data_IF_827258254609
#
_entry.id   IF_827258254609
#
_cell.length_a   1.000
_cell.length_b   1.000
_cell.length_c   1.000
_cell.angle_alpha   90.00
_cell.angle_beta   90.00
_cell.angle_gamma   90.00
#
_symmetry.space_group_name_H-M   'P 1'
#
loop_
_entity.id
_entity.type
_entity.pdbx_description
1 polymer ?
#
# COMPACT_ATOMS: atom_id res chain seq x y z
N UNK A 1 -18.07 -15.84 -9.05
CA UNK A 1 -18.49 -14.86 -8.66
C UNK A 1 -17.82 -13.76 -7.48
N UNK A 2 -17.71 -12.20 -8.82
CA UNK A 2 -16.98 -11.60 -7.50
C UNK A 2 -18.53 -11.24 -6.39
N UNK A 3 -17.36 -11.49 -4.97
CA UNK A 3 -17.83 -10.94 -4.21
C UNK A 3 -17.98 -9.49 -4.38
N UNK A 4 -18.41 -8.57 -4.42
CA UNK A 4 -18.23 -6.98 -3.67
C UNK A 4 -18.22 -7.07 -2.56
N UNK A 5 -16.50 -7.02 -2.22
CA UNK A 5 -16.67 -6.27 -0.95
C UNK A 5 -16.99 -5.09 -0.75
N UNK A 6 -18.70 -5.15 0.04
CA UNK A 6 -19.09 -3.82 0.41
C UNK A 6 -18.43 -3.28 1.72
N UNK A 7 -17.53 -2.35 0.97
CA UNK A 7 -17.16 -1.54 2.30
C UNK A 7 -17.90 -1.35 2.75
N UNK A 8 -18.29 -1.68 4.09
CA UNK A 8 -19.18 -1.21 5.22
C UNK A 8 -18.75 0.15 5.70
N UNK A 9 -20.04 0.71 5.19
CA UNK A 9 -19.97 2.09 5.84
C UNK A 9 -19.81 2.91 7.01
N UNK A 10 -19.44 3.94 7.35
CA UNK A 10 -19.09 4.02 9.03
C UNK A 10 -20.44 3.90 9.78
N UNK A 11 -22.07 4.51 8.91
CA UNK A 11 -23.02 3.74 9.61
C UNK A 11 -23.13 2.11 9.78
N UNK A 12 -22.85 1.34 8.74
CA UNK A 12 -22.99 0.13 8.97
C UNK A 12 -22.18 -0.44 9.82
N UNK A 13 -20.91 0.33 10.27
CA UNK A 13 -20.24 -0.39 11.45
C UNK A 13 -21.14 0.22 12.36
N UNK A 14 -20.90 1.41 12.70
CA UNK A 14 -21.87 1.96 13.89
C UNK A 14 -23.04 1.44 14.47
N UNK A 15 -24.01 0.63 13.12
CA UNK A 15 -24.63 -0.03 13.77
C UNK A 15 -24.64 -1.92 14.34
N UNK A 16 -23.20 -2.03 14.07
CA UNK A 16 -22.85 -3.14 14.58
C UNK A 16 -22.56 -3.16 15.66
N UNK A 17 -21.36 -2.13 16.07
CA UNK A 17 -21.74 -1.60 17.77
C UNK A 17 -22.89 -1.09 18.80
N UNK A 18 -24.10 -0.28 17.80
CA UNK A 18 -25.32 -0.53 18.53
C UNK A 18 -26.03 -1.71 18.79
N UNK A 19 -25.86 -2.94 17.77
CA UNK A 19 -26.85 -4.36 18.06
C UNK A 19 -25.74 -5.09 18.63
N UNK A 20 -24.61 -5.20 18.38
CA UNK A 20 -23.45 -6.65 19.28
C UNK A 20 -23.19 -6.30 20.34
N UNK A 21 -22.60 -4.50 20.12
CA UNK A 21 -21.52 -3.82 21.70
C UNK A 21 -22.44 -3.05 22.70
N UNK A 22 -23.78 -3.92 22.63
CA UNK A 22 -24.52 -2.71 23.89
C UNK A 22 -24.26 -2.14 24.70
N UNK A 23 -23.48 -2.81 25.75
CA UNK A 23 -22.93 -2.34 26.75
C UNK A 23 -22.10 -1.20 26.88
N UNK A 24 -21.48 -1.70 25.36
CA UNK A 24 -20.26 -0.34 25.40
C UNK A 24 -20.65 1.26 25.13
N UNK A 25 -22.11 0.86 24.13
CA UNK A 25 -22.59 2.39 23.50
C UNK A 25 -23.49 2.57 24.43
N UNK A 26 -23.89 1.90 25.62
CA UNK A 26 -24.66 2.35 27.03
C UNK A 26 -23.78 3.27 27.77
N UNK A 27 -22.32 2.70 27.83
CA UNK A 27 -21.48 3.19 28.72
C UNK A 27 -20.91 4.08 28.11
N UNK A 28 -20.62 4.31 26.67
CA UNK A 28 -20.46 5.94 25.79
C UNK A 28 -21.86 7.04 26.24
N UNK A 29 -23.21 6.46 26.19
CA UNK A 29 -24.06 6.77 26.13
C UNK A 29 -24.08 7.98 27.48
N UNK A 30 -23.92 7.05 28.29
CA UNK A 30 -24.07 7.71 29.98
C UNK A 30 -22.80 8.14 30.59
N UNK A 31 -22.12 8.67 29.84
CA UNK A 31 -20.82 9.09 29.90
C UNK A 31 -20.80 11.05 29.31
N UNK A 32 -20.38 11.63 30.51
CA UNK A 32 -20.57 12.72 30.30
C UNK A 32 -19.15 13.56 29.20
N UNK A 33 -18.26 12.92 29.55
CA UNK A 33 -17.17 13.69 28.74
C UNK A 33 -15.81 12.04 28.18
N UNK A 34 -14.76 12.64 27.92
CA UNK A 34 -14.17 11.37 27.36
C UNK A 34 -13.68 10.29 28.41
N UNK A 35 -13.40 11.31 29.71
CA UNK A 35 -12.65 10.67 30.74
C UNK A 35 -13.46 9.95 31.50
N UNK A 36 -14.66 10.21 31.96
CA UNK A 36 -15.77 9.91 32.37
C UNK A 36 -15.96 8.26 31.33
N UNK A 37 -15.99 8.38 30.57
CA UNK A 37 -16.15 7.30 29.09
C UNK A 37 -14.77 6.34 29.72
N UNK A 38 -14.05 6.96 29.97
CA UNK A 38 -12.61 5.81 29.95
C UNK A 38 -12.45 5.16 31.17
N UNK A 39 -12.92 5.62 32.59
CA UNK A 39 -13.05 5.77 33.92
C UNK A 39 -14.22 4.37 34.00
N UNK A 40 -15.65 4.71 33.16
CA UNK A 40 -16.38 3.67 33.06
C UNK A 40 -16.01 2.38 32.33
N UNK A 41 -15.28 2.40 31.51
CA UNK A 41 -14.90 1.48 30.67
C UNK A 41 -13.74 0.70 31.61
N UNK A 42 -12.95 1.29 31.94
CA UNK A 42 -11.93 0.48 32.99
C UNK A 42 -12.77 -0.65 33.73
N UNK A 43 -13.33 0.54 34.60
CA UNK A 43 -14.48 -1.04 35.34
C UNK A 43 -15.02 -1.66 34.88
N UNK A 44 -15.87 -1.29 34.10
CA UNK A 44 -16.36 -2.30 33.06
C UNK A 44 -15.46 -3.68 32.47
N UNK A 45 -14.28 -3.01 32.52
CA UNK A 45 -12.92 -4.21 32.22
C UNK A 45 -12.35 -5.18 33.20
N UNK A 46 -12.55 -4.54 34.58
CA UNK A 46 -12.46 -5.60 35.65
C UNK A 46 -13.75 -6.02 36.34
N UNK A 47 -14.84 -5.52 36.02
CA UNK A 47 -16.57 -6.41 37.15
C UNK A 47 -17.15 -7.04 35.70
N UNK A 48 -17.02 -6.78 34.59
CA UNK A 48 -17.63 -6.98 33.05
C UNK A 48 -17.37 -8.76 33.08
N UNK A 49 -18.75 -9.41 32.26
CA UNK A 49 -18.92 -10.36 31.73
C UNK A 49 -17.74 -11.03 30.33
N UNK A 50 -16.21 -10.89 30.95
CA UNK A 50 -15.25 -10.91 29.85
C UNK A 50 -14.57 -12.42 30.09
N UNK A 51 -14.60 -12.95 28.56
CA UNK A 51 -14.72 -14.29 28.24
C UNK A 51 -12.72 -14.48 27.80
N UNK A 52 -12.26 -13.42 27.35
CA UNK A 52 -11.12 -13.04 26.86
C UNK A 52 -10.60 -12.25 27.55
N UNK A 53 -9.34 -12.55 27.94
CA UNK A 53 -8.49 -11.66 29.25
C UNK A 53 -7.53 -11.03 28.27
N UNK A 54 -7.19 -11.39 27.86
CA UNK A 54 -5.67 -10.78 26.49
C UNK A 54 -6.48 -9.74 26.05
N UNK A 55 -7.53 -9.79 25.56
CA UNK A 55 -8.61 -8.41 24.77
C UNK A 55 -8.72 -7.13 25.94
N UNK A 56 -8.95 -7.94 26.82
CA UNK A 56 -9.11 -7.19 28.48
C UNK A 56 -7.99 -6.08 28.40
N UNK A 57 -6.48 -6.95 28.48
CA UNK A 57 -5.13 -6.31 28.57
C UNK A 57 -4.89 -5.18 27.36
N UNK A 58 -5.59 -6.05 26.09
CA UNK A 58 -5.11 -5.10 24.93
C UNK A 58 -6.28 -3.86 25.05
N UNK A 59 -7.35 -3.77 25.73
CA UNK A 59 -7.96 -2.36 25.47
C UNK A 59 -7.83 -1.37 26.55
N UNK A 60 -6.96 -2.47 27.55
CA UNK A 60 -6.58 -1.29 28.61
C UNK A 60 -5.42 -0.62 28.38
N UNK A 61 -4.15 -1.16 27.49
CA UNK A 61 -3.27 -0.46 26.83
C UNK A 61 -3.82 0.64 25.91
N UNK A 62 -4.97 0.50 25.06
CA UNK A 62 -5.31 1.24 24.84
C UNK A 62 -6.22 2.94 25.66
N UNK A 63 -6.91 2.53 26.53
CA UNK A 63 -6.96 3.22 27.63
C UNK A 63 -6.25 4.19 28.23
N UNK A 64 -4.91 3.52 28.62
CA UNK A 64 -3.87 4.13 29.32
C UNK A 64 -2.86 5.13 28.77
N UNK A 65 -2.73 4.96 26.73
CA UNK A 65 -1.84 5.43 26.37
C UNK A 65 -2.84 6.99 25.63
N UNK A 66 -4.32 6.75 25.85
CA UNK A 66 -4.87 7.78 25.08
C UNK A 66 -5.05 8.89 26.16
N UNK A 67 -4.42 10.06 25.33
CA UNK A 67 -3.95 11.53 25.92
C UNK A 67 -2.78 11.92 25.48
N UNK A 68 -1.73 10.68 25.75
CA UNK A 68 -0.17 10.83 25.46
C UNK A 68 0.23 11.36 24.04
N UNK A 69 0.79 12.17 23.92
CA UNK A 69 2.17 12.78 22.81
C UNK A 69 2.97 12.35 22.32
N UNK A 70 3.21 11.80 21.30
CA UNK A 70 4.05 11.31 20.69
C UNK A 70 4.80 11.98 20.05
N UNK A 71 6.21 11.86 19.83
CA UNK A 71 6.95 12.66 19.19
C UNK A 71 7.24 11.72 17.39
N UNK A 72 6.53 12.66 16.23
CA UNK A 72 6.51 11.59 15.31
C UNK A 72 7.75 12.21 14.29
N UNK A 73 9.36 11.60 14.65
CA UNK A 73 10.45 12.42 13.90
C UNK A 73 10.21 12.50 12.13
N UNK A 74 9.16 11.76 11.57
CA UNK A 74 8.63 12.10 10.01
C UNK A 74 8.49 13.17 9.64
N UNK A 75 7.50 13.71 10.60
CA UNK A 75 6.92 15.07 10.06
C UNK A 75 7.41 15.91 10.93
N UNK A 76 7.81 15.73 12.36
CA UNK A 76 8.28 16.80 13.27
C UNK A 76 7.02 17.21 14.19
N UNK A 77 6.07 16.64 14.23
CA UNK A 77 4.64 17.16 14.52
C UNK A 77 4.69 15.77 16.09
N UNK A 78 3.62 16.56 17.11
CA UNK A 78 3.58 16.10 18.11
C UNK A 78 2.09 15.16 17.78
N UNK A 79 1.96 13.96 17.78
CA UNK A 79 0.74 13.16 17.70
C UNK A 79 0.14 13.21 19.22
N UNK A 80 -1.28 13.56 18.94
CA UNK A 80 -1.48 13.09 20.51
C UNK A 80 -2.48 11.83 20.25
N UNK A 81 -2.57 10.83 21.06
CA UNK A 81 -2.75 9.58 20.62
C UNK A 81 -4.36 9.63 21.20
N UNK A 82 -5.32 9.58 20.18
CA UNK A 82 -7.22 10.03 20.81
C UNK A 82 -8.21 9.15 20.63
N UNK A 83 -7.25 7.92 20.58
CA UNK A 83 -8.32 6.18 19.92
C UNK A 83 -9.33 6.09 21.04
N UNK A 84 -9.49 6.08 22.19
CA UNK A 84 -10.41 5.85 23.01
C UNK A 84 -11.20 7.05 23.04
N UNK A 85 -10.81 8.22 23.00
CA UNK A 85 -11.29 9.26 22.87
C UNK A 85 -12.48 9.20 21.46
N UNK A 86 -11.81 9.21 20.96
CA UNK A 86 -12.42 9.01 18.90
C UNK A 86 -13.40 8.29 18.97
N UNK A 87 -13.26 6.93 19.58
CA UNK A 87 -14.37 6.19 19.70
C UNK A 87 -15.67 6.47 20.65
N UNK A 88 -15.43 7.17 21.52
CA UNK A 88 -16.21 8.13 22.05
C UNK A 88 -17.12 8.96 21.80
N UNK A 89 -16.46 9.74 20.81
CA UNK A 89 -17.03 10.97 20.00
C UNK A 89 -17.65 10.14 18.95
N UNK A 90 -17.36 8.92 17.99
CA UNK A 90 -17.89 7.98 17.22
C UNK A 90 -19.11 7.31 17.67
N UNK A 91 -19.04 6.66 19.07
CA UNK A 91 -20.78 6.49 19.50
C UNK A 91 -21.56 7.24 19.83
N UNK A 92 -21.52 8.63 20.54
CA UNK A 92 -21.72 9.94 20.84
C UNK A 92 -22.34 10.72 19.67
N UNK A 93 -21.82 10.04 18.42
CA UNK A 93 -22.51 11.20 17.04
C UNK A 93 -21.67 12.50 17.24
N UNK A 94 -20.36 12.33 18.41
CA UNK A 94 -19.57 13.81 18.29
C UNK A 94 -18.38 14.18 17.48
N UNK A 95 -18.45 13.34 16.57
CA UNK A 95 -17.19 13.81 15.49
C UNK A 95 -17.85 14.67 15.07
N UNK A 96 -16.51 15.74 14.28
CA UNK A 96 -17.05 17.08 14.04
C UNK A 96 -15.61 17.03 12.68
N UNK A 97 -15.89 16.71 11.80
CA UNK A 97 -15.22 16.99 10.35
C UNK A 97 -13.95 16.37 10.36
N UNK A 98 -13.55 15.14 10.88
CA UNK A 98 -12.04 14.98 10.93
C UNK A 98 -12.14 13.26 10.35
N UNK A 99 -11.28 13.60 8.72
CA UNK A 99 -11.12 12.70 7.93
C UNK A 99 -10.80 11.43 8.85
N UNK A 100 -11.44 10.79 9.39
CA UNK A 100 -11.40 9.46 9.80
C UNK A 100 -11.66 7.75 9.20
N UNK A 101 -10.95 7.52 8.68
CA UNK A 101 -11.03 6.44 7.40
C UNK A 101 -11.87 5.43 8.58
N UNK A 102 -12.56 4.52 8.18
CA UNK A 102 -13.31 3.98 8.14
C UNK A 102 -13.06 2.72 8.91
N UNK A 103 -11.73 1.95 8.61
CA UNK A 103 -10.30 1.17 9.14
C UNK A 103 -10.42 0.87 10.48
N UNK A 104 -10.09 2.11 11.29
CA UNK A 104 -10.13 2.84 12.68
C UNK A 104 -11.11 2.07 13.21
N UNK A 105 -12.41 2.30 12.77
CA UNK A 105 -13.97 1.40 13.30
C UNK A 105 -14.11 -0.26 13.69
N UNK A 106 -13.65 -0.36 12.06
CA UNK A 106 -13.24 -1.55 12.27
C UNK A 106 -12.74 -2.48 12.99
N UNK A 107 -11.34 -1.82 13.31
CA UNK A 107 -10.05 -2.14 13.88
C UNK A 107 -10.64 -2.53 15.87
N UNK A 108 -11.54 -1.17 15.92
CA UNK A 108 -11.85 -0.85 17.03
C UNK A 108 -13.07 -1.97 17.28
N UNK A 109 -13.92 -2.30 16.33
CA UNK A 109 -15.08 -2.99 16.66
C UNK A 109 -14.53 -4.87 17.10
N UNK A 110 -13.66 -4.98 16.45
CA UNK A 110 -13.02 -6.84 16.08
C UNK A 110 -12.38 -6.56 17.39
N UNK A 111 -11.85 -5.38 17.95
CA UNK A 111 -10.93 -5.66 19.65
C UNK A 111 -11.73 -5.83 20.52
N UNK A 112 -13.02 -4.86 20.34
CA UNK A 112 -14.32 -4.72 21.53
C UNK A 112 -14.79 -6.37 21.53
N UNK A 113 -15.51 -6.52 20.21
CA UNK A 113 -16.04 -7.68 20.03
C UNK A 113 -15.37 -9.03 20.38
N UNK A 114 -13.91 -9.26 20.25
CA UNK A 114 -13.20 -10.02 21.09
C UNK A 114 -13.16 -10.30 22.35
N UNK A 115 -13.66 -9.28 23.34
CA UNK A 115 -13.87 -9.47 24.79
C UNK A 115 -14.71 -10.26 25.07
N UNK A 116 -16.10 -11.09 24.36
CA UNK A 116 -17.36 -11.26 24.77
C UNK A 116 -16.92 -13.25 23.29
N UNK A 117 -15.53 -13.13 22.87
CA UNK A 117 -15.56 -14.26 21.39
C UNK A 117 -13.94 -15.30 22.94
N UNK A 118 -14.40 -16.24 22.64
CA UNK A 118 -12.65 -17.29 22.96
C UNK A 118 -11.80 -16.88 22.06
N UNK A 119 -10.73 -17.02 22.46
CA UNK A 119 -9.13 -17.06 21.30
C UNK A 119 -9.50 -17.90 20.60
N UNK A 120 -9.66 -17.01 19.04
CA UNK A 120 -9.75 -17.80 17.59
C UNK A 120 -8.06 -18.44 17.93
N UNK A 121 -8.62 -20.16 17.46
CA UNK A 121 -7.54 -20.64 17.34
C UNK A 121 -6.81 -20.18 16.16
N UNK A 122 -5.47 -19.81 16.33
CA UNK A 122 -4.02 -19.80 15.25
C UNK A 122 -4.71 -20.61 14.07
N UNK A 123 -4.38 -20.38 12.70
CA UNK A 123 -4.57 -21.29 11.85
C UNK A 123 -3.44 -22.11 11.46
N UNK A 124 -3.57 -23.56 11.08
CA UNK A 124 -2.27 -24.67 11.34
C UNK A 124 -1.65 -24.50 9.85
N UNK A 125 -0.70 -24.62 9.58
CA UNK A 125 -0.03 -24.52 8.56
C UNK A 125 -0.86 -25.05 7.35
N UNK A 126 -1.39 -25.90 7.27
CA UNK A 126 -2.62 -26.42 6.28
C UNK A 126 -3.11 -25.52 5.78
N UNK A 127 -3.93 -25.28 6.66
CA UNK A 127 -5.05 -24.02 6.62
C UNK A 127 -4.21 -22.92 5.97
N UNK A 128 -3.08 -22.31 6.37
CA UNK A 128 -2.72 -21.35 5.61
C UNK A 128 -2.18 -21.86 4.49
N UNK A 129 -1.62 -22.87 4.47
CA UNK A 129 -1.17 -22.96 2.73
C UNK A 129 -2.31 -23.38 2.10
N UNK A 130 -3.98 -23.77 2.52
CA UNK A 130 -4.48 -23.55 1.68
C UNK A 130 -5.71 -22.41 1.30
N UNK A 131 -5.05 -21.53 2.26
CA UNK A 131 -5.77 -20.02 1.70
C UNK A 131 -4.68 -19.22 0.99
N UNK A 132 -3.47 -19.51 1.04
CA UNK A 132 -2.43 -19.14 0.18
C UNK A 132 -2.97 -20.09 -1.60
N UNK A 133 -3.17 -20.93 -1.54
CA UNK A 133 -3.52 -21.62 -2.96
C UNK A 133 -4.80 -21.15 -3.61
N UNK A 134 -5.90 -20.00 -3.00
CA UNK A 134 -6.86 -19.37 -2.82
C UNK A 134 -6.08 -17.97 -4.01
N UNK A 135 -5.27 -17.21 -4.08
CA UNK A 135 -4.12 -16.55 -4.52
C UNK A 135 -3.19 -16.67 -5.74
N UNK A 136 -3.76 -16.42 -7.00
CA UNK A 136 -2.66 -16.69 -8.02
C UNK A 136 -1.37 -16.25 -7.40
N UNK A 137 -0.31 -17.33 -7.34
CA UNK A 137 1.37 -17.09 -7.59
C UNK A 137 1.79 -15.99 -8.66
N UNK A 138 3.01 -15.64 -8.18
CA UNK A 138 4.00 -14.78 -9.25
C UNK A 138 4.58 -16.15 -10.39
N UNK A 139 3.98 -17.38 -9.37
CA UNK A 139 5.17 -18.50 -10.26
C UNK A 139 3.84 -19.21 -10.79
N UNK A 140 2.34 -18.80 -10.77
CA UNK A 140 1.58 -19.59 -11.72
C UNK A 140 1.39 -19.93 -13.10
N UNK A 141 1.44 -20.55 -13.98
CA UNK A 141 1.99 -20.48 -15.45
C UNK A 141 0.99 -19.53 -16.60
N UNK A 142 0.07 -19.04 -16.34
CA UNK A 142 -0.76 -18.38 -16.72
C UNK A 142 -0.49 -16.62 -16.66
N UNK A 143 0.48 -16.60 -15.34
CA UNK A 143 1.02 -15.64 -14.20
C UNK A 143 2.09 -15.16 -15.37
N UNK A 144 3.27 -16.12 -15.48
CA UNK A 144 4.37 -16.42 -16.33
C UNK A 144 4.13 -16.10 -18.23
N UNK A 145 3.08 -16.80 -18.51
CA UNK A 145 2.74 -16.68 -20.33
C UNK A 145 2.43 -15.13 -20.13
N UNK A 146 1.32 -14.30 -19.17
CA UNK A 146 1.49 -13.02 -19.38
C UNK A 146 2.92 -12.13 -19.39
N UNK A 147 3.74 -12.40 -18.37
CA UNK A 147 4.90 -11.62 -17.89
C UNK A 147 5.99 -11.77 -19.45
N UNK A 148 5.22 -13.42 -20.45
CA UNK A 148 6.10 -13.05 -21.13
C UNK A 148 6.11 -12.19 -21.98
N UNK A 149 5.24 -12.62 -22.56
CA UNK A 149 4.16 -11.92 -23.39
C UNK A 149 4.55 -9.72 -23.28
N UNK A 150 4.52 -10.01 -22.00
CA UNK A 150 5.02 -8.13 -21.46
C UNK A 150 6.17 -8.29 -21.77
N UNK A 151 7.40 -9.39 -21.21
CA UNK A 151 8.38 -9.12 -21.75
C UNK A 151 8.87 -8.49 -23.14
N UNK A 152 7.76 -9.73 -24.11
CA UNK A 152 8.19 -9.77 -25.24
C UNK A 152 8.02 -8.49 -26.25
N UNK A 153 7.16 -7.72 -25.53
CA UNK A 153 6.56 -6.03 -26.33
C UNK A 153 7.09 -5.28 -25.62
N UNK A 154 7.97 -5.64 -24.34
CA UNK A 154 9.23 -4.01 -24.24
C UNK A 154 10.51 -4.63 -24.55
N UNK A 155 10.72 -5.65 -24.92
CA UNK A 155 12.03 -6.12 -26.22
C UNK A 155 11.86 -5.42 -27.55
N UNK A 156 10.54 -5.32 -28.64
CA UNK A 156 10.43 -5.04 -29.64
C UNK A 156 10.38 -3.90 -29.37
N UNK A 157 9.74 -3.13 -28.09
CA UNK A 157 9.96 -1.37 -27.63
C UNK A 157 12.01 -0.80 -27.73
N UNK A 158 12.94 -1.78 -26.83
CA UNK A 158 13.46 -1.98 -27.10
C UNK A 158 14.50 -1.52 -28.07
N UNK A 159 14.39 -2.77 -29.05
CA UNK A 159 15.00 -2.33 -30.46
C UNK A 159 14.87 -1.30 -31.56
N UNK A 160 13.32 -0.83 -30.93
CA UNK A 160 13.14 0.16 -31.68
C UNK A 160 13.76 1.31 -31.00
N UNK A 161 13.86 1.43 -29.60
CA UNK A 161 14.60 2.46 -28.98
C UNK A 161 16.25 2.76 -29.43
N UNK A 162 16.62 1.35 -29.33
CA UNK A 162 18.05 1.07 -29.52
C UNK A 162 18.69 1.15 -31.18
N UNK A 163 17.57 1.04 -32.39
CA UNK A 163 17.72 1.83 -33.51
C UNK A 163 17.46 3.09 -33.55
N UNK A 164 16.49 3.64 -33.25
CA UNK A 164 16.55 5.36 -33.33
C UNK A 164 17.97 6.25 -32.48
N UNK A 165 18.68 5.65 -31.91
CA UNK A 165 19.76 6.17 -30.83
C UNK A 165 21.10 6.09 -32.15
N UNK A 166 21.10 7.16 -32.05
CA UNK A 166 22.65 8.28 -32.49
C UNK A 166 22.89 8.33 -31.30
N UNK A 167 23.81 7.24 -31.05
CA UNK A 167 24.85 7.05 -29.90
C UNK A 167 25.80 6.19 -30.41
N UNK A 168 26.98 6.83 -31.15
CA UNK A 168 28.25 5.63 -31.22
C UNK A 168 28.91 4.97 -30.70
N UNK A 169 29.18 5.57 -28.93
CA UNK A 169 29.64 5.06 -28.29
C UNK A 169 28.90 4.05 -27.24
N UNK A 170 27.87 3.82 -27.61
CA UNK A 170 26.66 3.25 -26.72
C UNK A 170 27.33 1.10 -27.01
N UNK A 171 27.85 0.89 -25.71
CA UNK A 171 28.28 -0.70 -25.80
C UNK A 171 26.92 -1.66 -26.48
N UNK A 172 25.70 -1.30 -26.34
CA UNK A 172 24.41 -1.80 -27.01
C UNK A 172 24.27 -1.14 -28.43
N UNK A 173 24.86 -1.47 -29.31
CA UNK A 173 24.41 -1.66 -30.93
C UNK A 173 24.18 -2.59 -32.27
N UNK A 174 23.35 -2.53 -32.71
CA UNK A 174 22.69 -3.32 -33.70
C UNK A 174 24.18 -3.92 -34.44
N UNK A 175 24.79 -4.81 -35.01
CA UNK A 175 25.71 -4.44 -36.01
C UNK A 175 24.51 -4.20 -37.33
N UNK A 176 25.28 -3.61 -38.77
CA UNK A 176 24.97 -3.20 -39.98
C UNK A 176 24.53 -4.25 -40.70
N UNK A 177 23.06 -4.07 -41.25
CA UNK A 177 22.35 -5.25 -41.93
C UNK A 177 21.73 -6.18 -41.16
N UNK A 178 21.45 -6.11 -39.60
CA UNK A 178 21.31 -7.20 -38.79
C UNK A 178 19.56 -7.81 -39.07
N UNK A 179 19.30 -8.89 -39.32
CA UNK A 179 17.49 -8.90 -39.51
C UNK A 179 16.66 -8.27 -37.98
N UNK A 180 15.57 -8.56 -38.46
CA UNK A 180 15.06 -8.43 -37.06
C UNK A 180 14.55 -9.42 -35.70
N UNK A 181 15.29 -10.83 -36.50
CA UNK A 181 15.40 -11.81 -35.62
C UNK A 181 16.51 -11.60 -34.79
N UNK A 182 17.37 -11.73 -35.53
CA UNK A 182 19.00 -10.80 -34.82
C UNK A 182 19.10 -10.09 -33.59
N UNK A 183 18.49 -8.76 -34.16
CA UNK A 183 18.21 -7.57 -32.97
C UNK A 183 17.18 -8.48 -31.98
N UNK A 184 16.36 -9.01 -31.81
CA UNK A 184 15.46 -9.82 -31.15
C UNK A 184 16.63 -10.33 -29.92
N UNK A 185 17.35 -11.41 -30.55
CA UNK A 185 18.26 -12.69 -29.99
C UNK A 185 19.42 -11.75 -29.49
N UNK A 186 19.77 -10.67 -29.92
CA UNK A 186 21.07 -9.80 -28.95
C UNK A 186 20.12 -9.09 -27.90
N UNK A 187 18.93 -8.58 -28.10
CA UNK A 187 18.71 -7.80 -26.78
C UNK A 187 17.98 -8.78 -25.63
N UNK A 188 17.83 -10.11 -26.44
CA UNK A 188 17.61 -11.05 -25.25
C UNK A 188 18.75 -12.05 -24.61
N UNK A 189 19.91 -11.78 -25.38
CA UNK A 189 21.19 -11.73 -24.98
C UNK A 189 21.70 -10.87 -23.74
N UNK A 190 21.28 -9.52 -23.92
CA UNK A 190 21.74 -8.52 -23.41
C UNK A 190 20.60 -8.33 -21.68
N UNK A 191 19.72 -8.91 -22.26
CA UNK A 191 18.44 -8.90 -21.15
C UNK A 191 18.93 -9.61 -20.21
N UNK A 192 20.03 -10.17 -20.15
CA UNK A 192 20.68 -10.91 -18.83
C UNK A 192 21.82 -10.17 -18.03
N UNK A 193 22.20 -8.59 -18.58
CA UNK A 193 23.16 -7.90 -18.52
C UNK A 193 22.41 -7.09 -17.73
N UNK A 194 22.67 -6.86 -16.11
CA UNK A 194 22.47 -5.75 -15.05
C UNK A 194 22.74 -4.16 -15.93
N UNK A 195 23.50 -4.12 -17.02
CA UNK A 195 24.14 -2.78 -17.22
C UNK A 195 23.11 -2.38 -18.16
N UNK A 196 22.62 -3.47 -18.55
CA UNK A 196 21.48 -3.15 -19.90
C UNK A 196 20.73 -2.60 -19.36
N UNK A 197 19.86 -2.97 -18.42
CA UNK A 197 18.50 -2.24 -17.76
C UNK A 197 18.97 -0.90 -17.55
N UNK A 198 19.89 -0.40 -16.56
CA UNK A 198 20.76 0.60 -16.38
C UNK A 198 20.61 1.59 -17.37
N UNK A 199 21.47 0.75 -18.80
CA UNK A 199 21.57 1.80 -19.96
C UNK A 199 20.31 2.20 -20.79
N UNK A 200 19.27 0.83 -21.12
CA UNK A 200 17.80 1.25 -21.68
C UNK A 200 17.09 1.61 -20.05
N UNK A 201 17.39 1.84 -19.10
CA UNK A 201 16.13 3.00 -18.21
C UNK A 201 15.51 3.81 -18.71
N UNK A 202 13.84 3.90 -18.69
CA UNK A 202 13.17 5.09 -19.25
C UNK A 202 13.39 6.22 -17.98
N UNK A 203 13.64 7.52 -18.83
CA UNK A 203 14.15 8.22 -17.98
C UNK A 203 12.76 9.77 -17.97
N UNK A 204 11.45 9.23 -19.00
CA UNK A 204 10.46 10.34 -18.99
C UNK A 204 9.08 9.56 -18.87
N UNK A 205 7.91 10.92 -18.52
CA UNK A 205 6.81 9.99 -18.44
C UNK A 205 6.08 9.50 -19.94
N UNK A 206 6.30 10.08 -21.25
CA UNK A 206 5.83 9.87 -21.99
C UNK A 206 6.60 8.00 -22.65
N UNK A 207 7.20 8.00 -22.30
CA UNK A 207 8.67 6.95 -22.55
C UNK A 207 7.82 5.78 -21.31
N UNK A 208 7.79 6.57 -20.37
CA UNK A 208 7.21 5.09 -19.31
C UNK A 208 5.82 5.10 -19.58
N UNK A 209 5.18 5.79 -20.51
CA UNK A 209 3.41 5.48 -20.75
C UNK A 209 3.60 4.63 -22.01
N UNK A 210 4.80 4.51 -23.36
CA UNK A 210 4.90 4.11 -24.11
C UNK A 210 5.08 2.95 -24.10
N UNK A 211 5.93 2.48 -22.95
CA UNK A 211 5.88 1.28 -22.56
C UNK A 211 5.51 0.46 -21.44
N UNK A 212 4.33 1.05 -21.17
CA UNK A 212 3.27 0.17 -20.12
C UNK A 212 1.99 0.34 -20.98
N UNK A 213 2.33 0.58 -22.62
CA UNK A 213 1.30 0.14 -23.76
C UNK A 213 0.19 0.88 -23.28
N UNK A 214 0.36 2.85 -23.00
CA UNK A 214 -0.63 3.71 -22.98
C UNK A 214 -1.59 3.50 -21.90
N UNK A 215 -1.34 2.72 -20.68
CA UNK A 215 -2.17 2.09 -19.54
C UNK A 215 -2.67 2.93 -18.52
N UNK A 216 -1.20 4.01 -18.49
CA UNK A 216 -1.33 4.88 -17.00
C UNK A 216 -2.25 5.85 -16.88
N UNK A 217 -3.16 5.80 -15.73
CA UNK A 217 -4.33 7.06 -16.07
C UNK A 217 -3.39 8.62 -16.56
N UNK A 218 -4.52 9.98 -16.46
CA UNK A 218 -3.92 10.95 -16.65
C UNK A 218 -3.83 11.69 -15.39
N UNK A 219 -4.16 11.06 -14.53
CA UNK A 219 -3.75 11.98 -12.85
C UNK A 219 -2.42 11.18 -12.62
N UNK A 220 -1.76 9.78 -13.23
CA UNK A 220 -0.79 9.36 -13.09
C UNK A 220 0.15 10.42 -13.92
N UNK A 221 0.02 10.70 -14.75
CA UNK A 221 0.88 11.18 -16.05
C UNK A 221 0.90 12.45 -15.60
N UNK A 222 -0.20 13.30 -14.60
CA UNK A 222 -0.23 14.64 -14.32
C UNK A 222 0.60 14.71 -13.27
N UNK A 223 1.04 13.49 -12.04
CA UNK A 223 1.84 13.17 -11.01
C UNK A 223 3.21 13.46 -11.49
N UNK A 224 3.59 12.29 -12.86
CA UNK A 224 4.81 12.63 -12.95
C UNK A 224 5.53 13.68 -14.06
N UNK A 225 4.45 15.14 -14.25
CA UNK A 225 5.02 15.92 -14.62
C UNK A 225 5.25 17.13 -13.72
N UNK A 226 4.68 17.03 -12.35
CA UNK A 226 4.59 17.66 -11.59
C UNK A 226 6.02 17.34 -11.09
N UNK A 227 6.49 16.06 -10.99
CA UNK A 227 7.39 15.32 -10.25
C UNK A 227 8.61 15.95 -11.22
N UNK A 228 8.34 15.71 -12.73
CA UNK A 228 9.68 16.21 -13.23
C UNK A 228 9.77 17.60 -13.46
N UNK A 229 8.92 18.11 -12.74
CA UNK A 229 8.83 20.31 -12.66
C UNK A 229 9.47 20.90 -11.21
N UNK A 230 9.58 19.07 -10.32
CA UNK A 230 10.42 19.31 -9.19
C UNK A 230 11.85 18.75 -9.00
N UNK A 231 12.15 18.38 -10.38
CA UNK A 231 13.55 17.86 -10.66
C UNK A 231 13.52 17.12 -10.33
N UNK A 232 12.45 16.17 -9.51
CA UNK A 232 12.33 14.44 -9.11
C UNK A 232 13.28 13.37 -10.89
N UNK A 233 13.85 13.06 -10.72
CA UNK A 233 14.23 12.13 -12.17
C UNK A 233 13.17 10.88 -12.02
N UNK A 234 12.95 10.71 -13.50
CA UNK A 234 12.13 8.96 -13.72
C UNK A 234 12.97 8.23 -13.77
N UNK A 235 13.46 7.27 -12.96
CA UNK A 235 14.56 5.83 -13.42
C UNK A 235 13.66 4.60 -13.29
N UNK A 236 13.17 3.94 -14.38
CA UNK A 236 12.62 2.80 -14.14
C UNK A 236 13.19 2.07 -14.80
N UNK A 237 13.58 0.71 -14.70
CA UNK A 237 14.32 -0.32 -15.58
C UNK A 237 13.58 -0.87 -16.44
N UNK A 238 14.06 -1.56 -17.81
CA UNK A 238 13.02 -2.38 -18.25
C UNK A 238 12.58 -4.19 -17.61
N UNK A 239 13.67 -4.24 -16.97
CA UNK A 239 12.99 -5.15 -16.12
C UNK A 239 11.73 -5.14 -14.93
N UNK A 240 11.34 -4.06 -14.84
CA UNK A 240 10.24 -4.03 -13.61
C UNK A 240 9.41 -3.77 -14.39
N UNK A 241 9.42 -2.86 -15.06
CA UNK A 241 8.21 -2.86 -16.48
C UNK A 241 7.94 -4.08 -17.20
N UNK A 242 8.10 -4.69 -17.23
CA UNK A 242 8.08 -6.05 -17.67
C UNK A 242 7.53 -6.97 -16.60
N UNK A 243 7.52 -6.97 -15.38
CA UNK A 243 6.44 -7.21 -14.22
C UNK A 243 5.36 -6.59 -14.00
N UNK A 244 4.95 -5.91 -14.76
CA UNK A 244 3.78 -4.82 -14.67
C UNK A 244 2.85 -5.48 -15.33
N UNK A 245 1.67 -5.21 -15.12
CA UNK A 245 0.64 -5.87 -15.61
C UNK A 245 -0.48 -4.87 -16.36
N UNK A 246 -0.07 -4.23 -17.80
CA UNK A 246 -0.26 -3.04 -18.25
C UNK A 246 -2.04 -3.23 -19.24
N UNK A 247 -2.67 -5.07 -19.25
CA UNK A 247 -4.03 -5.36 -19.94
C UNK A 247 -4.71 -5.28 -18.34
N UNK A 248 -4.67 -5.16 -17.43
CA UNK A 248 -5.26 -5.66 -16.54
C UNK A 248 -5.72 -6.68 -16.03
N UNK A 249 -5.47 -7.63 -16.69
CA UNK A 249 -6.13 -9.52 -16.68
C UNK A 249 -5.59 -10.37 -16.31
N UNK A 250 -5.44 -11.29 -15.71
CA UNK A 250 -5.14 -12.39 -15.15
C UNK A 250 -4.22 -12.25 -13.51
N UNK A 251 -3.20 -11.18 -13.11
CA UNK A 251 -2.82 -11.29 -11.73
C UNK A 251 -2.85 -9.49 -11.67
N UNK A 252 -3.10 -9.16 -10.55
CA UNK A 252 -3.36 -8.19 -9.61
C UNK A 252 -1.86 -7.52 -9.62
N UNK A 253 -1.48 -6.30 -10.16
CA UNK A 253 0.35 -6.01 -9.65
C UNK A 253 0.41 -4.89 -8.77
N UNK A 254 -0.44 -4.36 -8.24
CA UNK A 254 -0.50 -3.18 -7.40
C UNK A 254 0.51 -3.24 -6.37
N UNK A 255 0.43 -4.03 -6.00
CA UNK A 255 2.25 -4.10 -4.78
C UNK A 255 3.23 -3.52 -5.55
N UNK A 256 3.26 -4.25 -6.74
CA UNK A 256 4.89 -4.25 -7.59
C UNK A 256 4.84 -2.82 -8.37
N UNK A 257 3.14 -2.51 -8.88
CA UNK A 257 2.94 -0.92 -9.52
C UNK A 257 3.60 0.34 -8.41
N UNK A 258 2.65 0.40 -6.90
CA UNK A 258 2.93 0.81 -6.09
C UNK A 258 4.30 1.53 -5.25
N UNK A 259 5.37 -0.25 -5.50
CA UNK A 259 6.50 0.34 -5.41
C UNK A 259 7.68 0.91 -6.11
N UNK A 260 6.90 0.88 -7.68
CA UNK A 260 7.69 1.41 -8.74
C UNK A 260 7.34 3.07 -9.21
N UNK A 261 6.07 2.91 -8.84
CA UNK A 261 5.53 4.60 -9.26
C UNK A 261 5.29 5.47 -8.55
N UNK A 262 4.91 6.49 -8.69
CA UNK A 262 5.59 7.93 -7.58
C UNK A 262 4.38 7.97 -6.95
N UNK A 263 4.18 8.18 -5.51
CA UNK A 263 2.77 8.23 -4.67
C UNK A 263 2.88 9.98 -5.08
N UNK A 264 0.86 10.51 -5.02
CA UNK A 264 1.21 11.55 -4.88
C UNK A 264 1.71 12.24 -3.46
N UNK A 265 2.19 11.62 -2.24
CA UNK A 265 2.59 12.47 -0.98
C UNK A 265 3.92 12.24 -1.39
N UNK A 266 4.97 11.28 -2.03
CA UNK A 266 6.00 11.08 -2.01
C UNK A 266 6.59 12.62 -3.22
N UNK A 267 5.84 12.93 -4.52
CA UNK A 267 6.19 13.89 -5.34
C UNK A 267 5.74 15.52 -4.08
N UNK A 268 4.59 15.18 -2.95
CA UNK A 268 4.07 16.47 -2.56
C UNK A 268 5.37 16.93 -1.54
N UNK A 269 6.01 16.08 -0.93
CA UNK A 269 6.77 15.74 0.10
C UNK A 269 8.51 16.05 -0.52
N UNK A 270 8.57 15.74 -1.82
CA UNK A 270 9.93 16.08 -2.36
C UNK A 270 10.58 17.37 -2.40
N UNK A 271 11.95 17.34 -1.96
CA UNK A 271 12.51 18.60 -1.51
C UNK A 271 12.05 19.17 -0.08
N UNK A 272 11.55 18.55 0.58
CA UNK A 272 11.25 18.78 2.25
C UNK A 272 11.20 17.59 2.72
N UNK A 273 11.46 16.64 2.36
CA UNK A 273 11.25 15.24 3.26
C UNK A 273 12.85 15.61 3.62
N UNK A 274 12.29 15.02 5.06
CA UNK A 274 13.66 15.51 6.27
C UNK A 274 14.20 13.91 6.34
N UNK A 275 14.70 13.66 5.74
CA UNK A 275 15.68 11.99 6.05
C UNK A 275 16.45 12.20 6.75
N UNK A 276 15.64 11.05 7.90
CA UNK A 276 16.43 11.11 9.31
C UNK A 276 18.21 10.87 9.03
N UNK A 277 18.07 10.12 7.77
CA UNK A 277 19.44 9.71 7.41
C UNK A 277 20.22 10.92 6.61
N UNK A 278 20.99 11.96 7.52
CA UNK A 278 22.54 12.69 6.69
C UNK A 278 22.80 13.74 7.95
N UNK A 279 24.28 13.43 8.61
CA UNK A 279 25.28 13.01 7.36
C UNK A 279 25.98 11.74 8.89
N UNK A 280 26.29 10.89 8.14
CA UNK A 280 27.66 10.08 8.86
C UNK A 280 28.12 10.41 8.39
N UNK A 281 28.59 12.28 7.09
CA UNK A 281 29.92 12.21 6.71
C UNK A 281 30.30 13.39 7.58
N UNK A 282 30.94 13.31 8.87
CA UNK A 282 31.91 13.86 9.63
C UNK A 282 32.74 13.44 9.87
N UNK A 283 33.88 12.44 9.74
CA UNK A 283 35.60 12.40 10.13
C UNK A 283 36.45 12.88 9.28
#
# INVERSE_FOLDING_TARGET
MKQKNKMLSTHGIKTLFETRLTQLTSLASESQDETAFKNKLNDYLLSGPIYNPAAARQIKRLIDNDGKTIYEASTEQEIKIETISLLWKFLTNRIINEEISVDLWIDLYHQFDRLYHEEEELPDEKQVQQWMKRWPSGLNEDVRAIRRQNKERIISLLIQKIENRHAPSSRYLFPEGSTEEDKRRLVCQWWNEARFHLAMAVKNPTELNRMLGNSLSEETLQLYHKARKKGMPVFITPYYLSLLNPTGKGYDDEAIRSYILYSSQLVETYGNIHAWERPCAIY
#
